data_IF_051356964502
#
_entry.id   IF_051356964502
#
_cell.length_a   1.000
_cell.length_b   1.000
_cell.length_c   1.000
_cell.angle_alpha   90.00
_cell.angle_beta   90.00
_cell.angle_gamma   90.00
#
_symmetry.space_group_name_H-M   'P 1'
#
loop_
_entity.id
_entity.type
_entity.pdbx_description
1 polymer ?
#
# COMPACT_ATOMS: atom_id res chain seq x y z
N UNK A 1 8.69 4.10 -18.72
CA UNK A 1 9.69 5.02 -19.50
C UNK A 1 9.42 6.19 -19.43
N UNK A 2 9.93 6.72 -20.12
CA UNK A 2 10.23 8.61 -19.40
C UNK A 2 9.11 9.19 -19.99
N UNK A 3 8.08 8.90 -19.81
CA UNK A 3 6.56 9.77 -20.65
C UNK A 3 5.87 9.26 -18.84
N UNK A 4 4.93 10.40 -19.05
CA UNK A 4 3.99 10.67 -17.60
C UNK A 4 3.05 11.84 -18.01
N UNK A 5 1.21 10.93 -18.25
CA UNK A 5 0.87 11.79 -18.68
C UNK A 5 0.40 12.23 -17.46
N UNK A 6 -0.07 13.78 -17.53
CA UNK A 6 -1.18 14.74 -16.71
C UNK A 6 -2.85 15.21 -17.09
N UNK A 7 -3.20 14.59 -16.32
CA UNK A 7 -4.49 14.50 -16.09
C UNK A 7 -5.18 16.00 -15.67
N UNK A 8 -6.29 16.45 -15.99
CA UNK A 8 -6.73 17.43 -15.10
C UNK A 8 -8.12 16.85 -14.45
N UNK A 9 -8.80 17.16 -13.30
CA UNK A 9 -10.01 17.00 -12.85
C UNK A 9 -10.26 18.30 -12.10
N UNK A 10 -11.90 18.01 -12.30
CA UNK A 10 -12.71 19.45 -11.59
C UNK A 10 -13.21 18.91 -9.98
N UNK A 11 -13.14 17.55 -9.89
CA UNK A 11 -13.65 17.01 -8.23
C UNK A 11 -12.77 16.30 -7.63
N UNK A 12 -12.14 15.89 -6.42
CA UNK A 12 -11.60 15.45 -5.83
C UNK A 12 -12.21 13.67 -5.94
N UNK A 13 -13.38 13.68 -6.12
CA UNK A 13 -13.91 12.24 -5.86
C UNK A 13 -13.64 11.87 -7.50
N UNK A 14 -13.58 12.56 -8.70
CA UNK A 14 -13.22 12.47 -9.94
C UNK A 14 -11.62 11.71 -9.92
N UNK A 15 -10.52 12.67 -9.46
CA UNK A 15 -8.96 12.31 -9.31
C UNK A 15 -9.27 10.71 -8.74
N UNK A 16 -9.88 10.52 -7.57
CA UNK A 16 -9.70 9.45 -6.93
C UNK A 16 -10.18 8.03 -7.33
N UNK A 17 -11.54 8.00 -8.49
CA UNK A 17 -11.96 7.53 -9.39
C UNK A 17 -11.22 6.95 -10.59
N UNK A 18 -10.59 7.81 -10.98
CA UNK A 18 -9.42 7.93 -12.34
C UNK A 18 -8.35 7.37 -11.63
N UNK A 19 -7.63 7.90 -10.79
CA UNK A 19 -6.31 6.92 -10.07
C UNK A 19 -6.80 5.52 -9.63
N UNK A 20 -7.67 5.09 -9.54
CA UNK A 20 -7.98 4.12 -9.07
C UNK A 20 -8.09 3.16 -10.09
N UNK A 21 -8.66 3.71 -10.83
CA UNK A 21 -9.11 3.15 -12.57
C UNK A 21 -7.80 2.60 -13.41
N UNK A 22 -7.30 1.77 -13.09
CA UNK A 22 -6.22 1.18 -13.46
C UNK A 22 -6.15 -0.22 -12.68
N UNK A 23 -5.38 -1.35 -13.92
CA UNK A 23 -5.16 -2.79 -13.43
C UNK A 23 -4.11 -2.68 -12.50
N UNK A 24 -2.93 -1.44 -11.74
CA UNK A 24 -2.19 -1.33 -11.28
C UNK A 24 -2.68 -1.11 -10.04
N UNK A 25 -1.44 -1.10 -8.73
CA UNK A 25 -1.54 -0.89 -7.69
C UNK A 25 -0.47 -0.37 -6.53
N UNK A 26 0.43 -0.05 -7.26
CA UNK A 26 1.77 -0.38 -6.35
C UNK A 26 2.11 0.58 -5.43
N UNK A 27 2.28 1.67 -5.86
CA UNK A 27 2.22 3.30 -5.35
C UNK A 27 1.51 4.05 -5.19
N UNK A 28 0.98 5.02 -4.81
CA UNK A 28 0.06 6.41 -5.27
C UNK A 28 1.18 7.55 -4.38
N UNK A 29 0.63 8.56 -4.54
CA UNK A 29 1.03 10.03 -4.03
C UNK A 29 -0.03 10.71 -3.65
N UNK A 30 -0.06 11.56 -2.64
CA UNK A 30 -1.34 12.52 -2.63
C UNK A 30 -0.29 13.86 -2.09
N UNK A 31 -0.27 14.90 -2.46
CA UNK A 31 0.10 16.27 -2.44
C UNK A 31 -1.30 17.62 -1.58
N UNK A 32 -0.39 17.59 -0.76
CA UNK A 32 -1.33 18.98 -0.05
C UNK A 32 -0.77 19.24 0.87
N UNK A 33 -1.21 20.32 1.64
CA UNK A 33 -1.10 21.21 3.03
C UNK A 33 -1.85 20.56 4.01
N UNK A 34 -3.04 20.39 3.58
CA UNK A 34 -4.25 20.01 4.56
C UNK A 34 -4.01 18.29 4.84
N UNK A 35 -3.79 17.84 6.07
CA UNK A 35 -3.83 16.66 6.69
C UNK A 35 -4.49 15.81 6.47
N UNK A 36 -5.53 16.41 6.97
CA UNK A 36 -6.81 15.41 7.20
C UNK A 36 -7.42 15.31 5.69
N UNK A 37 -7.34 16.06 4.79
CA UNK A 37 -7.63 15.78 3.48
C UNK A 37 -6.59 14.57 2.58
N UNK A 38 -4.98 14.96 3.32
CA UNK A 38 -4.15 14.08 2.88
C UNK A 38 -4.81 12.40 3.48
N UNK A 39 -4.78 12.51 4.57
CA UNK A 39 -5.38 10.75 5.30
C UNK A 39 -6.58 10.35 4.45
N UNK A 40 -7.33 11.44 4.39
CA UNK A 40 -9.01 10.84 3.54
C UNK A 40 -8.86 10.73 2.03
N UNK A 41 -8.30 10.90 1.61
CA UNK A 41 -7.65 10.74 -0.07
C UNK A 41 -6.85 9.13 -0.06
N UNK A 42 -6.22 8.97 0.45
CA UNK A 42 -5.00 8.09 0.65
C UNK A 42 -5.63 6.91 0.76
N UNK A 43 -6.96 6.59 2.41
CA UNK A 43 -7.38 5.75 2.25
C UNK A 43 -8.82 5.45 1.20
N UNK A 44 -8.49 6.11 0.32
CA UNK A 44 -9.71 5.32 -0.74
C UNK A 44 -8.70 5.45 -1.65
N UNK A 45 -7.05 5.73 -2.01
CA UNK A 45 -6.91 5.22 -3.19
C UNK A 45 -6.28 3.85 -2.99
N UNK A 46 -6.76 2.77 -4.27
CA UNK A 46 -6.47 1.20 -4.42
C UNK A 46 -4.64 0.92 -4.97
N UNK A 47 -4.10 1.62 -3.55
CA UNK A 47 -2.36 1.42 -3.61
C UNK A 47 -1.90 0.73 -2.72
N UNK A 48 -0.55 -0.46 -2.96
CA UNK A 48 -0.42 -0.98 -1.47
C UNK A 48 0.21 0.08 -1.03
N UNK A 49 1.04 0.94 -1.54
CA UNK A 49 1.78 2.33 -0.60
C UNK A 49 1.45 3.69 -0.87
N UNK A 50 0.92 4.58 -0.36
CA UNK A 50 0.75 5.56 -0.13
C UNK A 50 1.75 7.14 0.32
N UNK A 51 2.50 7.72 -0.39
CA UNK A 51 3.02 8.78 -0.21
C UNK A 51 2.41 10.02 0.44
N UNK A 52 2.65 10.94 1.20
CA UNK A 52 2.51 12.10 1.88
C UNK A 52 3.28 13.31 1.38
N UNK A 53 2.95 13.93 0.44
CA UNK A 53 4.15 15.17 0.00
C UNK A 53 5.38 14.84 -0.27
N UNK A 54 5.65 13.54 -0.68
CA UNK A 54 7.05 12.67 -0.91
C UNK A 54 6.34 11.88 -1.97
N UNK A 55 7.85 10.86 -2.66
CA UNK A 55 7.45 10.01 -3.61
C UNK A 55 9.06 9.20 -3.48
N UNK A 56 8.53 7.82 -3.80
CA UNK A 56 9.71 6.81 -4.33
C UNK A 56 10.43 6.40 -2.92
N UNK A 57 11.56 5.70 -3.32
CA UNK A 57 12.59 4.66 -2.53
C UNK A 57 12.76 5.06 -0.93
N UNK A 58 13.73 7.08 -1.36
CA UNK A 58 14.19 7.68 -0.18
C UNK A 58 13.20 7.82 1.08
N UNK A 59 11.99 7.61 0.30
CA UNK A 59 10.70 8.27 1.26
C UNK A 59 9.83 7.84 1.82
N UNK A 60 10.65 6.35 2.01
CA UNK A 60 9.60 4.70 2.39
C UNK A 60 10.22 4.50 3.78
N UNK A 61 8.48 4.57 4.79
CA UNK A 61 9.52 3.88 6.06
C UNK A 61 9.48 2.54 5.80
N UNK A 62 10.38 1.99 5.87
CA UNK A 62 11.01 0.49 5.79
C UNK A 62 10.77 -0.27 7.33
N UNK A 63 9.66 0.17 8.12
CA UNK A 63 8.81 -0.78 9.23
C UNK A 63 7.61 -0.93 8.85
N UNK A 64 6.82 -0.41 7.53
CA UNK A 64 5.69 -0.78 7.14
C UNK A 64 6.26 -2.00 5.60
N UNK A 65 4.96 -2.19 5.76
CA UNK A 65 5.09 -3.70 4.43
C UNK A 65 4.85 -2.74 3.24
N UNK A 66 5.92 -3.33 1.85
CA UNK A 66 5.73 -3.04 1.00
C UNK A 66 5.12 -3.49 -0.58
N UNK A 67 4.27 -3.34 -0.98
CA UNK A 67 3.85 -4.57 -1.75
C UNK A 67 2.90 -3.78 -2.80
N UNK A 68 2.05 -4.58 -3.93
CA UNK A 68 1.12 -4.08 -4.96
C UNK A 68 -0.17 -4.42 -4.49
N UNK A 69 -1.15 -3.77 -4.94
CA UNK A 69 -2.92 -4.41 -5.25
C UNK A 69 -2.73 -4.50 -6.46
N UNK A 70 -3.89 -5.68 -7.06
CA UNK A 70 -4.45 -5.53 -8.47
C UNK A 70 -3.16 -6.60 -9.07
N UNK A 71 -2.73 -5.64 -10.17
CA UNK A 71 -2.05 -6.99 -10.86
C UNK A 71 -0.56 -6.31 -10.95
N UNK A 72 -0.15 -5.10 -9.81
CA UNK A 72 0.97 -4.92 -9.22
C UNK A 72 1.70 -6.09 -8.72
N UNK A 73 0.61 -6.56 -8.39
CA UNK A 73 1.24 -8.41 -7.50
C UNK A 73 0.85 -8.47 -5.94
N UNK A 74 1.18 -9.18 -5.89
CA UNK A 74 0.83 -10.15 -4.35
C UNK A 74 2.24 -10.21 -2.93
N UNK A 75 1.97 -10.34 -2.33
CA UNK A 75 2.85 -10.19 -1.05
C UNK A 75 3.72 -9.03 -0.86
N UNK A 76 4.26 -8.74 0.34
CA UNK A 76 4.86 -7.66 1.33
C UNK A 76 6.58 -8.11 0.81
N UNK A 77 7.22 -6.77 1.15
CA UNK A 77 8.56 -6.93 1.56
C UNK A 77 8.20 -5.56 2.29
N UNK A 78 9.73 -6.19 3.46
CA UNK A 78 9.58 -5.04 4.62
C UNK A 78 9.10 -4.90 5.66
N UNK A 79 9.21 -4.84 6.56
CA UNK A 79 8.20 -4.48 8.10
C UNK A 79 8.04 -6.24 8.07
N UNK A 80 6.98 -6.14 9.83
CA UNK A 80 7.18 -7.26 9.81
C UNK A 80 6.16 -8.47 8.79
N UNK A 81 5.11 -7.44 8.21
CA UNK A 81 4.65 -8.58 6.76
C UNK A 81 5.77 -9.24 5.91
N UNK A 82 6.95 -8.82 5.63
CA UNK A 82 7.82 -9.17 4.49
C UNK A 82 8.44 -9.93 5.63
N UNK A 83 8.86 -10.45 6.75
CA UNK A 83 9.42 -11.28 7.47
C UNK A 83 8.60 -12.63 7.63
N UNK A 84 7.49 -12.24 8.07
CA UNK A 84 6.55 -13.77 8.32
C UNK A 84 6.48 -14.46 6.68
N UNK A 85 6.36 -13.89 5.60
CA UNK A 85 6.64 -14.41 4.40
C UNK A 85 7.82 -15.51 4.36
N UNK A 86 8.59 -15.19 5.08
CA UNK A 86 9.34 -16.14 4.51
C UNK A 86 9.31 -17.90 6.09
N UNK A 87 8.57 -17.59 6.85
CA UNK A 87 7.89 -18.34 7.78
C UNK A 87 7.34 -19.68 7.50
N UNK A 88 7.25 -21.07 7.51
CA UNK A 88 5.97 -22.09 8.07
C UNK A 88 5.46 -21.77 9.07
N UNK A 89 4.35 -22.08 8.90
CA UNK A 89 3.44 -22.27 10.18
C UNK A 89 3.49 -23.60 10.31
N UNK A 90 3.84 -23.83 11.44
CA UNK A 90 3.73 -25.35 11.93
C UNK A 90 2.46 -25.43 13.37
N UNK A 91 1.99 -26.05 13.60
CA UNK A 91 0.48 -26.32 14.56
C UNK A 91 0.96 -27.28 15.38
N UNK A 92 0.98 -27.09 16.71
CA UNK A 92 1.09 -28.88 17.64
C UNK A 92 0.55 -28.82 18.19
N UNK A 93 -0.42 -29.59 18.20
CA UNK A 93 -1.72 -29.98 19.65
C UNK A 93 -1.62 -31.33 20.41
N UNK A 94 -2.20 -30.97 21.05
CA UNK A 94 -2.16 -32.29 22.14
C UNK A 94 -4.07 -32.41 22.79
N UNK A 95 -3.86 -33.64 23.51
CA UNK A 95 -5.13 -33.71 24.51
C UNK A 95 -4.60 -32.64 25.82
N UNK A 96 -5.68 -32.21 26.11
CA UNK A 96 -5.76 -31.50 27.41
C UNK A 96 -5.37 -31.99 28.40
N UNK A 97 -4.38 -31.33 29.08
CA UNK A 97 -3.59 -31.42 30.08
C UNK A 97 -2.41 -32.57 29.85
N UNK A 98 -1.78 -32.81 28.30
CA UNK A 98 -0.97 -33.64 28.08
C UNK A 98 0.71 -32.73 28.11
N UNK A 99 0.59 -32.01 27.59
CA UNK A 99 1.92 -30.39 27.83
C UNK A 99 1.90 -29.82 28.89
N UNK A 100 1.04 -29.68 29.53
CA UNK A 100 0.95 -29.05 31.10
C UNK A 100 -0.25 -29.97 32.20
#
# INVERSE_FOLDING_TARGET
GPALPIMPFDTEDEAIRRANDSRYGLCSSVWTEDRDRALSISRQLEAGYTYLNNHGPTAQDFRGPFGGFKDSGFGRNLGYEGVVQFQGHHSISSVPGWLL
#
